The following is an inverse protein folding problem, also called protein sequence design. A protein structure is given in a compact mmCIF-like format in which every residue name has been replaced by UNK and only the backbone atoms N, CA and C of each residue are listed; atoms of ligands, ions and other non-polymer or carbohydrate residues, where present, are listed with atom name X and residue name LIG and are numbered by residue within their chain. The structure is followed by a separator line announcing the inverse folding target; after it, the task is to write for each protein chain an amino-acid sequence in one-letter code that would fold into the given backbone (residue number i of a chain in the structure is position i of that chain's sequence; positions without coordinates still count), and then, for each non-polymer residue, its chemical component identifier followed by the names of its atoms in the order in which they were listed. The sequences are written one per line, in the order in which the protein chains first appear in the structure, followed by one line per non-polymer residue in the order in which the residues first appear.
data_IF_180678049462
#
_entry.id   IF_180678049462
#
_cell.length_a   1.000
_cell.length_b   1.000
_cell.length_c   1.000
_cell.angle_alpha   90.00
_cell.angle_beta   90.00
_cell.angle_gamma   90.00
#
_symmetry.space_group_name_H-M   'P 1'
#
loop_
_entity.id
_entity.type
_entity.pdbx_description
1 polymer ?
#
# COMPACT_ATOMS: atom_id res chain seq x y z
N UNK A 1 -1.21 -10.50 -12.33
CA UNK A 1 -0.27 -9.81 -11.41
C UNK A 1 -1.17 -9.67 -10.56
N UNK A 2 -1.13 -9.84 -8.45
CA UNK A 2 -1.94 -9.18 -7.67
C UNK A 2 -1.90 -7.67 -7.89
N UNK A 3 -2.78 -6.80 -8.28
CA UNK A 3 -2.75 -5.62 -8.30
C UNK A 3 -2.84 -5.28 -6.57
N UNK A 4 -1.51 -4.37 -5.98
CA UNK A 4 -1.62 -3.70 -5.04
C UNK A 4 -2.32 -2.61 -4.81
N UNK A 5 -2.80 -1.98 -3.58
CA UNK A 5 -3.61 -0.37 -3.13
C UNK A 5 -2.46 0.70 -3.54
N UNK A 6 -1.29 0.44 -3.25
CA UNK A 6 -0.02 1.98 -3.76
C UNK A 6 -0.27 1.94 -5.37
N UNK A 7 -0.31 0.92 -6.52
CA UNK A 7 -0.62 0.47 -7.18
C UNK A 7 -1.22 1.18 -7.92
N UNK A 8 -2.55 1.06 -7.37
CA UNK A 8 -4.27 1.22 -7.92
C UNK A 8 -4.18 2.90 -7.71
N UNK A 9 -3.88 3.24 -6.13
CA UNK A 9 -3.74 4.63 -5.66
C UNK A 9 -3.32 5.86 -6.69
N UNK A 10 -1.91 4.96 -6.84
CA UNK A 10 -0.68 5.94 -8.37
C UNK A 10 -1.80 6.14 -9.35
N UNK A 11 -2.28 4.54 -10.19
CA UNK A 11 -2.95 4.53 -11.25
C UNK A 11 -4.36 5.82 -10.98
N UNK A 12 -5.22 6.20 -9.96
CA UNK A 12 -6.15 6.75 -10.64
C UNK A 12 -6.27 8.01 -10.24
N UNK A 13 -5.22 7.90 -9.41
CA UNK A 13 -4.72 9.33 -9.32
C UNK A 13 -3.81 9.98 -10.69
N UNK A 14 -3.54 9.02 -11.65
CA UNK A 14 -2.62 9.28 -12.91
C UNK A 14 -1.39 9.92 -12.15
N UNK A 15 -0.24 9.69 -11.36
CA UNK A 15 0.87 9.69 -10.43
C UNK A 15 2.19 9.46 -11.46
N UNK A 16 2.75 9.68 -11.74
CA UNK A 16 4.35 9.04 -12.11
C UNK A 16 4.44 8.88 -11.16
N UNK A 17 5.70 7.33 -11.11
CA UNK A 17 6.50 6.41 -10.13
C UNK A 17 7.37 7.50 -9.30
N UNK A 18 7.74 8.65 -10.00
CA UNK A 18 8.79 9.00 -9.97
C UNK A 18 8.37 10.33 -8.70
N UNK A 19 7.24 10.77 -9.19
CA UNK A 19 6.40 12.06 -8.18
C UNK A 19 6.38 11.21 -6.88
N UNK A 20 5.44 10.00 -6.50
CA UNK A 20 4.78 9.49 -5.26
C UNK A 20 6.39 9.07 -4.47
N UNK A 21 7.43 8.42 -5.22
CA UNK A 21 9.04 8.58 -4.37
C UNK A 21 9.50 9.56 -4.28
N UNK A 22 9.71 10.21 -4.51
CA UNK A 22 9.59 11.50 -4.98
C UNK A 22 8.95 12.31 -2.83
N UNK A 23 7.79 12.12 -2.83
CA UNK A 23 6.86 12.49 -1.47
C UNK A 23 7.22 11.80 -0.50
N UNK A 24 7.96 10.35 -0.74
CA UNK A 24 8.60 9.66 0.44
C UNK A 24 9.59 9.65 0.55
N UNK A 25 10.10 10.40 0.07
CA UNK A 25 11.45 10.61 0.15
C UNK A 25 12.76 9.24 -0.11
N UNK A 26 11.96 8.67 -1.36
CA UNK A 26 12.44 7.32 -1.90
C UNK A 26 12.87 7.51 -3.64
N UNK A 27 14.31 6.52 -3.61
CA UNK A 27 14.25 6.75 -5.39
C UNK A 27 12.94 5.98 -6.11
N UNK A 28 12.82 5.98 -7.15
CA UNK A 28 11.71 5.49 -7.81
C UNK A 28 11.65 3.72 -7.87
N UNK A 29 12.97 3.39 -7.86
CA UNK A 29 13.35 1.86 -7.86
C UNK A 29 12.73 1.09 -6.25
N UNK A 30 13.16 1.98 -5.31
CA UNK A 30 12.26 1.66 -4.11
C UNK A 30 11.02 2.06 -4.29
N UNK A 31 10.88 2.85 -4.79
CA UNK A 31 8.83 2.87 -4.76
C UNK A 31 8.40 2.01 -5.34
N UNK A 32 9.24 1.38 -6.16
CA UNK A 32 8.74 0.23 -6.85
C UNK A 32 8.58 -1.20 -6.35
N UNK A 33 9.82 -1.37 -5.59
CA UNK A 33 9.70 -2.68 -4.44
C UNK A 33 8.62 -2.07 -3.20
N UNK A 34 8.06 -0.97 -3.03
CA UNK A 34 7.07 -0.63 -1.98
C UNK A 34 5.57 -1.17 -2.84
N UNK A 35 5.60 -0.72 -4.06
CA UNK A 35 4.54 -1.23 -4.43
C UNK A 35 4.58 -2.64 -5.14
N UNK A 36 5.16 -3.33 -5.47
CA UNK A 36 5.16 -4.64 -5.58
C UNK A 36 5.07 -5.79 -4.30
N UNK A 37 5.25 -4.42 -3.12
CA UNK A 37 5.22 -5.27 -1.99
C UNK A 37 6.36 -6.52 -0.79
N UNK A 38 7.40 -5.62 -2.06
CA UNK A 38 9.01 -6.62 -1.96
C UNK A 38 9.52 -6.01 -0.37
N UNK A 39 9.21 -4.03 -0.35
CA UNK A 39 9.50 -3.74 0.83
C UNK A 39 8.37 -3.22 1.40
N UNK A 40 8.49 -3.03 2.63
CA UNK A 40 7.61 -2.52 4.18
C UNK A 40 7.72 -1.27 3.71
N UNK A 41 6.81 -0.20 3.87
CA UNK A 41 6.20 1.50 4.23
C UNK A 41 6.66 1.25 5.79
N UNK A 42 7.49 1.81 5.68
CA UNK A 42 7.80 2.54 7.34
C UNK A 42 6.46 3.78 8.00
N UNK A 43 6.77 4.07 9.20
CA UNK A 43 5.44 4.78 9.27
C UNK A 43 5.41 6.40 9.21
N UNK A 44 6.82 7.13 8.77
CA UNK A 44 6.78 8.35 8.22
C UNK A 44 6.67 8.17 6.27
N UNK A 45 6.56 7.36 5.71
CA UNK A 45 6.40 7.02 4.57
C UNK A 45 4.99 6.64 4.60
N UNK A 46 4.44 5.65 5.14
CA UNK A 46 2.68 5.61 5.28
C UNK A 46 2.12 7.05 5.47
N UNK A 47 2.79 8.02 6.49
CA UNK A 47 1.85 9.16 6.88
C UNK A 47 1.89 9.88 5.52
N UNK A 48 3.06 9.98 4.54
CA UNK A 48 3.23 10.93 3.76
C UNK A 48 2.46 10.58 2.55
N UNK A 49 2.04 9.32 2.18
CA UNK A 49 0.90 8.86 1.17
C UNK A 49 0.30 8.91 1.74
N UNK A 50 -0.43 8.59 2.81
CA UNK A 50 -2.29 9.29 3.36
C UNK A 50 -2.13 10.37 3.10
N UNK A 51 -1.37 11.48 3.75
CA UNK A 51 -1.32 12.39 2.79
C UNK A 51 -1.44 13.08 1.70
N UNK A 52 -0.97 12.22 0.46
CA UNK A 52 -0.83 12.47 -0.34
C UNK A 52 -2.18 11.97 -1.16
N UNK A 53 -2.85 10.79 -0.96
CA UNK A 53 -3.62 10.00 -1.41
C UNK A 53 -4.96 10.23 -0.69
N UNK A 54 -4.93 11.10 0.52
CA UNK A 54 -6.31 11.47 1.71
C UNK A 54 -6.96 10.16 2.25
N UNK A 55 -5.76 8.97 2.54
CA UNK A 55 -6.19 7.99 3.25
C UNK A 55 -5.41 7.56 4.55
N UNK A 56 -6.13 7.56 5.51
CA UNK A 56 -5.49 6.86 6.98
C UNK A 56 -4.14 6.14 6.86
N UNK A 57 -3.11 6.44 7.20
CA UNK A 57 -2.18 5.64 6.77
C UNK A 57 -1.46 3.99 7.72
N UNK A 58 -2.78 3.95 8.40
CA UNK A 58 -2.70 2.63 8.97
C UNK A 58 -3.23 1.60 8.11
N UNK A 59 -4.12 2.30 6.75
CA UNK A 59 -4.57 0.86 6.00
C UNK A 59 -3.32 0.69 4.72
N UNK A 60 -2.55 1.89 5.07
CA UNK A 60 -1.24 1.42 4.11
C UNK A 60 -0.21 -0.05 4.69
N UNK A 61 -0.29 0.01 6.24
CA UNK A 61 0.52 -0.16 6.77
C UNK A 61 0.32 -2.10 7.30
N UNK A 62 -1.52 -2.04 7.34
CA UNK A 62 -2.01 -3.40 7.13
C UNK A 62 -1.81 -3.87 6.46
N UNK A 63 -2.01 -3.40 5.07
CA UNK A 63 -1.22 -4.45 3.81
C UNK A 63 0.00 -4.73 3.42
N UNK A 64 0.89 -3.82 4.14
CA UNK A 64 2.27 -4.78 4.38
C UNK A 64 2.39 -5.90 5.32
N UNK A 65 2.04 -5.65 6.59
CA UNK A 65 1.45 -6.94 7.38
C UNK A 65 1.31 -8.20 6.77
N UNK A 66 -0.05 -7.92 6.03
CA UNK A 66 -0.83 -8.91 5.52
C UNK A 66 0.16 -10.34 4.24
N UNK A 67 0.93 -8.91 3.43
CA UNK A 67 1.87 -9.58 2.71
C UNK A 67 2.92 -10.50 2.70
N UNK A 68 3.50 -10.11 4.44
CA UNK A 68 4.34 -10.55 4.82
C UNK A 68 4.06 -12.12 5.44
N UNK A 69 2.88 -11.97 6.36
CA UNK A 69 2.58 -13.48 6.66
C UNK A 69 2.25 -14.54 6.20
N UNK A 70 2.48 -14.11 4.84
CA UNK A 70 1.70 -15.14 3.60
C UNK A 70 3.51 -15.86 3.32
N UNK A 71 4.12 -15.75 3.52
CA UNK A 71 5.31 -16.04 2.95
C UNK A 71 6.30 -17.08 3.77
N UNK A 72 5.40 -18.59 3.90
CA UNK A 72 6.07 -18.97 4.72
C UNK A 72 4.88 -20.37 4.73
N UNK A 73 5.22 -21.63 3.59
CA UNK A 73 4.52 -22.74 3.54
C UNK A 73 3.16 -23.14 3.78
N UNK A 74 2.27 -22.77 4.42
CA UNK A 74 1.01 -22.94 4.56
C UNK A 74 -0.45 -21.29 4.63
N UNK A 75 0.01 -21.01 3.28
CA UNK A 75 -1.09 -19.90 2.85
C UNK A 75 -2.27 -20.32 3.12
N UNK A 76 -3.22 -20.11 4.12
CA UNK A 76 -4.61 -20.64 4.48
C UNK A 76 -5.36 -19.00 4.28
N UNK A 77 -5.45 -18.49 3.09
CA UNK A 77 -5.92 -17.37 2.67
C UNK A 77 -7.29 -16.95 3.13
N UNK A 78 -6.62 -15.91 4.24
CA UNK A 78 -7.59 -14.62 4.77
C UNK A 78 -7.71 -13.82 3.93
N UNK A 79 -8.65 -14.51 3.12
CA UNK A 79 -9.58 -13.29 2.34
C UNK A 79 -9.89 -11.94 3.44
N UNK A 80 -9.38 -11.05 3.25
CA UNK A 80 -10.04 -9.94 4.17
C UNK A 80 -11.34 -9.35 3.34
N UNK A 81 -12.22 -10.12 3.95
CA UNK A 81 -13.61 -9.55 4.00
C UNK A 81 -14.19 -8.52 5.05
N UNK A 82 -13.53 -7.65 5.09
CA UNK A 82 -13.33 -6.37 4.86
C UNK A 82 -13.80 -5.00 4.05
N UNK A 83 -14.69 -5.41 3.21
CA UNK A 83 -15.36 -4.78 2.34
C UNK A 83 -15.97 -3.78 3.43
N UNK A 84 -15.71 -2.22 2.97
CA UNK A 84 -16.11 -1.46 4.34
C UNK A 84 -18.33 -1.62 3.94
N UNK A 85 -18.79 -2.21 4.94
CA UNK A 85 -20.03 -1.62 4.93
C UNK A 85 -19.91 -0.35 5.43
N UNK A 86 -20.09 0.48 4.27
CA UNK A 86 -20.76 2.29 4.41
C UNK A 86 -22.03 2.19 6.06
N UNK A 87 -21.80 2.75 7.13
CA UNK A 87 -22.61 2.64 7.71
C UNK A 87 -23.62 3.53 7.23
N UNK A 88 -25.30 3.01 6.74
CA UNK A 88 -26.12 3.88 6.75
C UNK A 88 -27.19 3.82 7.98
N UNK A 89 -27.65 5.60 8.02
CA UNK A 89 -28.26 5.48 9.07
C UNK A 89 -29.42 5.19 9.93
#
# INVERSE_FOLDING_TARGET
MKENLLKKLREENKYAPDLVAAKIDATPEEYLKIESGEKQLNLLQAAQLGDLYDINPRHLLDLAETINYNIGSNSRTIYANNYYEKKEN
#
